data_IF_683805100174
#
_entry.id   IF_683805100174
#
_cell.length_a   1.000
_cell.length_b   1.000
_cell.length_c   1.000
_cell.angle_alpha   90.00
_cell.angle_beta   90.00
_cell.angle_gamma   90.00
#
_symmetry.space_group_name_H-M   'P 1'
#
loop_
_entity.id
_entity.type
_entity.pdbx_description
1 polymer ?
#
# COMPACT_ATOMS: atom_id res chain seq x y z
N UNK A 1 14.68 -20.16 -18.50
CA UNK A 1 13.69 -19.08 -17.57
C UNK A 1 14.76 -18.88 -16.39
N UNK A 2 14.85 -17.33 -15.92
CA UNK A 2 15.38 -16.87 -14.50
C UNK A 2 15.09 -17.87 -13.88
N UNK A 3 15.10 -19.03 -13.09
CA UNK A 3 14.45 -19.43 -11.64
C UNK A 3 14.19 -18.08 -10.37
N UNK A 4 12.57 -18.20 -10.03
CA UNK A 4 12.39 -17.65 -9.23
C UNK A 4 11.78 -18.12 -8.17
N UNK A 5 12.39 -17.57 -6.78
CA UNK A 5 11.58 -17.74 -5.83
C UNK A 5 10.14 -17.41 -5.36
N UNK A 6 9.46 -18.51 -5.05
CA UNK A 6 8.09 -18.15 -4.87
C UNK A 6 7.58 -18.76 -3.87
N UNK A 7 6.20 -18.42 -2.82
CA UNK A 7 6.07 -18.89 -2.14
C UNK A 7 6.43 -18.65 -0.59
N UNK A 8 7.52 -17.72 -0.57
CA UNK A 8 8.28 -16.91 0.65
C UNK A 8 7.11 -17.03 1.72
N UNK A 9 7.49 -16.84 2.69
CA UNK A 9 6.37 -16.37 3.99
C UNK A 9 7.70 -15.54 5.10
N UNK A 10 6.76 -14.21 5.69
CA UNK A 10 7.14 -13.83 6.41
C UNK A 10 6.88 -14.96 8.07
N UNK A 11 7.90 -14.95 8.95
CA UNK A 11 7.97 -15.31 10.26
C UNK A 11 6.35 -14.82 11.32
N UNK A 12 5.49 -15.39 11.01
CA UNK A 12 4.06 -14.88 11.60
C UNK A 12 4.21 -14.40 13.09
N UNK A 13 4.95 -15.37 14.08
CA UNK A 13 5.36 -14.96 15.02
C UNK A 13 6.11 -13.77 15.68
N UNK A 14 7.26 -13.84 14.95
CA UNK A 14 7.73 -12.32 15.40
C UNK A 14 7.51 -11.41 14.68
N UNK A 15 6.44 -11.03 13.98
CA UNK A 15 5.73 -9.69 13.07
C UNK A 15 4.52 -10.17 14.03
N UNK A 16 3.92 -11.02 14.51
CA UNK A 16 2.61 -10.64 15.70
C UNK A 16 3.11 -9.94 16.60
N UNK A 17 4.36 -10.53 17.14
CA UNK A 17 5.20 -9.90 18.59
C UNK A 17 5.86 -8.48 18.55
N UNK A 18 6.17 -7.87 17.33
CA UNK A 18 6.37 -7.27 17.19
C UNK A 18 5.36 -5.88 16.91
N UNK A 19 3.77 -6.45 16.34
CA UNK A 19 2.94 -5.47 16.38
C UNK A 19 2.22 -5.17 17.91
N UNK A 20 2.19 -5.93 18.36
CA UNK A 20 2.10 -6.39 19.88
C UNK A 20 2.64 -5.37 20.59
N UNK A 21 3.99 -5.58 20.40
CA UNK A 21 4.58 -4.12 21.32
C UNK A 21 4.65 -2.73 20.98
N UNK A 22 4.40 -3.02 19.15
CA UNK A 22 4.50 -1.57 19.04
C UNK A 22 2.36 -0.86 19.11
N UNK A 23 1.59 -1.67 19.60
CA UNK A 23 0.79 -1.00 19.96
C UNK A 23 0.50 -1.04 21.61
N UNK A 24 1.51 -1.77 22.45
CA UNK A 24 1.86 -1.28 23.62
C UNK A 24 2.85 -0.12 23.97
N UNK A 25 3.42 0.56 23.15
CA UNK A 25 4.94 0.94 22.95
C UNK A 25 4.48 2.60 23.69
N UNK A 26 5.28 3.59 24.36
CA UNK A 26 4.44 5.15 24.59
C UNK A 26 5.54 6.11 23.75
N UNK A 27 6.40 5.61 23.43
CA UNK A 27 7.39 6.88 22.82
C UNK A 27 6.88 7.14 21.47
N UNK A 28 7.57 7.82 20.91
CA UNK A 28 7.04 8.12 19.48
C UNK A 28 7.35 7.20 18.08
N UNK A 29 6.95 7.42 17.35
CA UNK A 29 7.32 6.27 16.22
C UNK A 29 9.15 6.49 15.52
N UNK A 30 9.46 7.90 16.22
CA UNK A 30 11.17 8.22 15.91
C UNK A 30 12.06 7.52 16.83
N UNK A 31 11.58 7.48 18.10
CA UNK A 31 12.39 6.68 19.09
C UNK A 31 11.88 5.16 18.89
N UNK A 32 10.84 4.63 18.60
CA UNK A 32 10.68 3.40 18.33
C UNK A 32 11.76 2.60 17.04
N UNK A 33 11.97 3.50 15.95
CA UNK A 33 12.36 3.38 14.88
C UNK A 33 13.92 3.15 15.29
N UNK A 34 14.47 4.12 15.83
CA UNK A 34 15.74 4.05 16.38
C UNK A 34 16.33 3.13 17.28
N UNK A 35 15.33 2.61 18.27
CA UNK A 35 15.71 1.96 19.05
C UNK A 35 15.22 0.06 18.40
N UNK A 36 14.50 0.27 17.16
CA UNK A 36 14.52 -1.08 16.44
C UNK A 36 15.72 -1.31 15.98
N UNK A 37 16.40 -0.15 15.22
CA UNK A 37 17.48 -0.67 13.96
C UNK A 37 18.74 -0.36 15.10
N UNK A 38 18.95 0.14 16.46
CA UNK A 38 20.12 0.40 17.11
C UNK A 38 20.06 -1.07 17.57
N UNK A 39 18.97 -1.76 18.15
CA UNK A 39 19.06 -3.26 18.79
C UNK A 39 19.03 -4.19 18.37
N UNK A 40 18.03 -4.19 17.26
CA UNK A 40 17.81 -5.33 16.18
C UNK A 40 17.64 -5.61 14.90
N UNK A 41 18.23 -4.60 14.42
CA UNK A 41 17.84 -4.59 12.75
C UNK A 41 18.82 -5.76 12.53
N UNK A 42 20.25 -5.49 12.89
CA UNK A 42 21.54 -6.57 12.49
C UNK A 42 21.18 -7.72 12.57
N UNK A 43 20.72 -8.15 13.50
CA UNK A 43 19.98 -9.62 14.26
C UNK A 43 18.95 -9.78 13.31
N UNK A 44 17.75 -9.10 13.45
CA UNK A 44 16.97 -9.55 12.38
C UNK A 44 17.75 -9.77 10.66
N UNK A 45 18.38 -9.07 9.91
CA UNK A 45 18.63 -8.74 8.97
C UNK A 45 19.72 -10.25 8.90
N UNK A 46 20.44 -10.45 9.53
CA UNK A 46 21.48 -12.01 9.29
C UNK A 46 20.69 -13.32 9.29
N UNK A 47 19.21 -13.05 10.63
CA UNK A 47 18.67 -14.55 10.39
C UNK A 47 17.65 -14.43 8.60
N UNK A 48 17.33 -12.93 8.23
CA UNK A 48 17.12 -13.14 7.07
C UNK A 48 18.28 -13.77 5.73
N UNK A 49 19.30 -13.05 6.09
CA UNK A 49 20.22 -14.13 5.27
C UNK A 49 20.50 -15.58 5.25
N UNK A 50 20.52 -15.97 6.89
CA UNK A 50 20.47 -17.53 6.75
C UNK A 50 19.18 -18.22 6.73
N UNK A 51 18.28 -17.94 6.53
CA UNK A 51 16.63 -17.92 5.99
C UNK A 51 16.89 -18.29 4.52
N UNK A 52 17.76 -17.12 3.74
CA UNK A 52 18.06 -17.65 2.23
C UNK A 52 18.87 -18.06 1.70
N UNK A 53 19.78 -18.31 2.88
CA UNK A 53 21.07 -19.55 2.50
C UNK A 53 20.55 -20.86 2.13
N UNK A 54 19.29 -21.34 3.50
CA UNK A 54 18.62 -22.40 3.58
C UNK A 54 17.83 -22.34 2.54
N UNK A 55 17.30 -21.93 2.11
CA UNK A 55 16.28 -21.47 1.04
C UNK A 55 17.24 -21.84 -0.63
N UNK A 56 18.70 -21.33 -0.61
CA UNK A 56 19.57 -21.93 -2.09
C UNK A 56 19.75 -23.30 -1.60
N UNK A 57 19.86 -23.59 -0.41
CA UNK A 57 20.61 -24.95 -0.58
C UNK A 57 19.71 -25.98 -0.95
N UNK A 58 18.15 -25.35 -0.32
CA UNK A 58 17.03 -26.43 -0.10
C UNK A 58 16.18 -26.12 -2.14
N UNK A 59 16.31 -25.48 -2.85
CA UNK A 59 15.63 -24.98 -3.68
C UNK A 59 16.68 -25.04 -5.11
N UNK A 60 18.12 -25.64 -4.70
CA UNK A 60 19.06 -24.82 -5.88
C UNK A 60 19.11 -23.20 -6.34
N UNK A 61 18.32 -22.52 -6.23
CA UNK A 61 17.76 -21.63 -6.97
C UNK A 61 18.57 -20.11 -6.15
N UNK A 62 19.83 -19.59 -6.34
CA UNK A 62 21.08 -19.02 -6.18
C UNK A 62 20.06 -17.35 -5.66
N UNK A 63 20.54 -17.06 -4.50
CA UNK A 63 20.34 -16.02 -3.88
C UNK A 63 21.91 -15.12 -3.52
N UNK A 64 21.76 -13.61 -3.16
CA UNK A 64 22.39 -12.55 -3.14
C UNK A 64 23.61 -13.18 -2.17
N UNK A 65 24.87 -12.71 -2.84
CA UNK A 65 26.19 -12.84 -1.71
C UNK A 65 25.87 -12.65 -0.42
N UNK A 66 26.52 -13.89 0.80
CA UNK A 66 26.19 -12.88 1.94
C UNK A 66 26.92 -12.26 2.03
N UNK A 67 28.62 -12.46 1.65
CA UNK A 67 29.46 -11.06 2.55
C UNK A 67 29.59 -9.90 1.87
N UNK A 68 28.62 -9.42 0.88
CA UNK A 68 28.67 -8.62 0.12
C UNK A 68 27.37 -7.73 1.06
N UNK A 69 26.06 -8.44 1.42
CA UNK A 69 25.24 -7.71 2.24
C UNK A 69 25.86 -8.07 3.74
N UNK A 70 26.67 -8.66 4.42
CA UNK A 70 27.10 -8.46 5.30
C UNK A 70 28.22 -6.92 5.74
N UNK A 71 29.09 -6.67 4.44
CA UNK A 71 29.60 -5.77 4.77
C UNK A 71 28.74 -4.37 4.52
N UNK A 72 27.07 -4.33 3.66
CA UNK A 72 26.67 -3.76 4.18
C UNK A 72 25.73 -3.19 5.13
N UNK A 73 25.48 -4.40 5.59
CA UNK A 73 24.73 -4.36 7.04
C UNK A 73 25.82 -3.51 8.16
N UNK A 74 27.11 -3.90 7.90
CA UNK A 74 28.15 -3.42 8.90
C UNK A 74 27.78 -2.02 8.57
N UNK A 75 28.19 -1.40 7.45
CA UNK A 75 28.63 -0.19 7.14
C UNK A 75 27.19 0.52 7.63
N UNK A 76 26.26 0.16 7.35
CA UNK A 76 24.88 1.21 7.70
C UNK A 76 24.59 0.90 9.55
N UNK A 77 24.89 0.07 9.88
CA UNK A 77 24.79 0.01 11.65
C UNK A 77 25.74 1.16 12.21
N UNK A 78 26.87 1.19 11.65
CA UNK A 78 27.80 2.32 12.29
C UNK A 78 26.99 3.57 12.38
N UNK A 79 26.76 3.95 11.90
CA UNK A 79 25.69 5.40 11.56
C UNK A 79 24.32 5.13 11.28
N UNK A 80 23.42 5.85 11.74
CA UNK A 80 21.91 5.58 11.55
C UNK A 80 22.18 7.28 10.58
N UNK A 81 22.48 7.94 10.85
CA UNK A 81 22.57 8.78 9.87
C UNK A 81 22.76 8.51 8.38
N UNK A 82 23.92 7.80 8.23
CA UNK A 82 23.88 6.89 6.69
C UNK A 82 22.87 6.03 6.17
N UNK A 83 22.34 4.99 7.36
CA UNK A 83 21.31 4.10 7.33
C UNK A 83 20.48 4.93 6.76
N UNK A 84 19.17 6.32 7.44
CA UNK A 84 18.79 6.84 7.07
C UNK A 84 18.74 7.28 5.79
N UNK A 85 20.04 7.88 5.15
CA UNK A 85 20.31 8.57 3.99
C UNK A 85 20.20 7.62 2.68
N UNK A 86 20.88 6.16 2.54
CA UNK A 86 20.27 5.59 2.27
C UNK A 86 19.01 4.83 1.98
N UNK A 87 18.41 4.62 2.65
CA UNK A 87 17.09 4.32 2.85
C UNK A 87 16.01 4.89 2.19
N UNK A 88 16.06 6.80 2.55
CA UNK A 88 15.49 7.79 2.08
C UNK A 88 15.75 7.69 0.22
N UNK A 89 17.02 7.56 0.06
CA UNK A 89 17.48 7.50 -1.22
C UNK A 89 16.70 6.10 -2.44
N UNK A 90 16.91 5.09 -1.22
CA UNK A 90 16.19 3.81 -2.15
C UNK A 90 14.65 3.69 -1.91
N UNK A 91 13.91 4.28 -0.86
CA UNK A 91 12.42 4.54 -1.11
C UNK A 91 12.31 6.04 -2.54
N UNK A 92 12.69 7.04 -2.69
CA UNK A 92 12.62 7.66 -3.66
C UNK A 92 12.97 6.71 -5.05
N UNK A 93 13.88 6.26 -5.23
CA UNK A 93 14.04 5.28 -6.15
C UNK A 93 13.02 4.20 -6.58
N UNK A 94 12.36 3.48 -5.71
CA UNK A 94 11.41 2.62 -6.01
C UNK A 94 10.25 3.10 -5.97
N UNK A 95 9.80 4.48 -5.55
CA UNK A 95 8.66 5.13 -6.10
C UNK A 95 8.79 5.65 -7.27
N UNK A 96 10.14 6.11 -8.08
CA UNK A 96 10.01 6.24 -9.22
C UNK A 96 9.86 5.34 -10.27
N UNK A 97 10.65 4.17 -10.06
CA UNK A 97 10.38 2.51 -10.48
C UNK A 97 9.21 2.54 -10.73
N UNK A 98 8.10 2.40 -9.44
CA UNK A 98 6.96 2.34 -9.24
C UNK A 98 5.86 3.26 -10.08
N UNK A 99 6.10 4.42 -10.27
CA UNK A 99 5.78 5.35 -11.22
C UNK A 99 5.67 5.16 -12.82
N UNK A 100 6.84 4.25 -13.06
CA UNK A 100 7.43 4.56 -14.52
C UNK A 100 6.21 3.08 -15.13
N UNK A 101 6.02 2.12 -14.28
CA UNK A 101 5.40 0.87 -14.22
C UNK A 101 3.77 1.01 -14.22
N UNK A 102 3.63 1.22 -15.57
CA UNK A 102 2.13 1.04 -16.62
C UNK A 102 1.83 -0.28 -15.65
N UNK A 103 0.90 -0.64 -15.26
CA UNK A 103 0.38 -2.32 -15.43
C UNK A 103 -0.85 -2.28 -16.32
N UNK A 104 -0.90 -2.71 -17.26
CA UNK A 104 -1.17 -3.11 -17.88
C UNK A 104 -3.19 -3.50 -17.55
N UNK A 105 -3.28 -3.54 -16.28
CA UNK A 105 -4.55 -4.41 -15.47
C UNK A 105 -5.33 -3.06 -14.74
N UNK A 106 -4.40 -2.19 -14.25
CA UNK A 106 -5.23 -0.82 -13.59
C UNK A 106 -6.25 -0.45 -14.75
N UNK A 107 -7.20 -0.05 -14.72
CA UNK A 107 -8.11 0.64 -15.47
C UNK A 107 -8.14 2.38 -14.85
N UNK A 108 -7.13 2.88 -15.12
CA UNK A 108 -6.50 4.34 -15.03
C UNK A 108 -7.82 5.17 -15.66
N UNK A 109 -8.64 6.34 -14.91
CA UNK A 109 -9.65 6.96 -15.16
C UNK A 109 -9.03 8.22 -16.01
N UNK A 110 -8.03 7.92 -16.34
CA UNK A 110 -7.13 9.64 -16.88
C UNK A 110 -6.27 10.26 -16.07
N UNK A 111 -5.80 9.66 -14.75
CA UNK A 111 -5.07 10.45 -13.77
C UNK A 111 -2.95 9.77 -14.29
N UNK A 112 -2.55 10.29 -13.39
CA UNK A 112 -0.76 10.17 -14.14
C UNK A 112 -0.44 9.42 -12.02
N UNK A 113 0.25 8.56 -12.22
CA UNK A 113 0.93 7.90 -11.40
C UNK A 113 1.75 8.81 -10.44
N UNK A 114 0.62 9.20 -9.26
CA UNK A 114 1.97 10.67 -8.30
C UNK A 114 2.57 9.68 -7.47
N UNK A 115 3.99 10.88 -6.82
CA UNK A 115 4.90 10.76 -6.40
C UNK A 115 4.57 11.38 -5.64
N UNK A 116 4.13 10.62 -3.84
CA UNK A 116 4.11 11.59 -2.73
C UNK A 116 5.07 11.73 -2.08
N UNK A 117 6.10 12.64 -1.62
CA UNK A 117 6.70 12.43 -0.43
C UNK A 117 6.14 13.23 0.63
N UNK A 118 5.60 12.60 1.41
CA UNK A 118 5.22 12.42 2.81
C UNK A 118 6.02 13.15 3.53
N UNK A 119 6.16 14.57 4.42
CA UNK A 119 6.32 14.97 5.35
C UNK A 119 5.98 14.54 6.72
N UNK A 120 7.11 14.13 8.10
CA UNK A 120 6.19 14.37 9.53
C UNK A 120 6.95 15.53 10.02
N UNK A 121 6.17 15.69 11.36
CA UNK A 121 6.65 16.40 11.73
C UNK A 121 8.08 16.57 12.79
N UNK A 122 8.76 15.16 12.98
CA UNK A 122 9.90 14.64 12.79
C UNK A 122 11.43 15.11 12.25
N UNK A 123 10.76 15.68 11.14
CA UNK A 123 11.65 15.50 10.04
C UNK A 123 11.64 14.51 8.83
N UNK A 124 10.97 13.20 8.84
CA UNK A 124 11.01 12.01 8.39
C UNK A 124 10.30 12.43 7.17
N UNK A 125 11.13 11.86 5.79
CA UNK A 125 10.22 12.42 4.65
C UNK A 125 10.21 10.71 4.33
N UNK A 126 8.98 10.33 3.49
CA UNK A 126 8.60 9.46 3.00
C UNK A 126 8.34 9.11 1.71
N UNK A 127 8.74 8.38 0.74
CA UNK A 127 8.19 8.70 -0.80
C UNK A 127 7.38 7.34 -0.84
N UNK A 128 6.54 7.49 -1.38
CA UNK A 128 5.16 6.46 -1.90
C UNK A 128 4.23 7.34 -2.52
N UNK A 129 3.69 6.02 -3.45
CA UNK A 129 3.18 5.93 -4.81
C UNK A 129 1.55 6.24 -4.63
N UNK A 130 0.55 6.87 -5.45
CA UNK A 130 -0.73 6.93 -5.47
C UNK A 130 -0.74 5.99 -6.91
N UNK A 131 -1.89 5.39 -7.53
CA UNK A 131 -1.82 4.50 -8.55
C UNK A 131 -2.75 5.87 -9.57
N UNK A 132 -3.17 6.88 -8.77
CA UNK A 132 -3.87 7.59 -9.40
C UNK A 132 -3.91 9.72 -8.57
N UNK A 133 -3.38 10.30 -9.67
CA UNK A 133 -4.19 11.48 -8.75
C UNK A 133 -4.92 12.73 -9.50
N UNK A 134 -6.19 12.88 -9.59
CA UNK A 134 -6.88 13.45 -10.45
C UNK A 134 -8.00 14.34 -10.14
N UNK A 135 -7.81 15.57 -10.48
CA UNK A 135 -9.19 17.06 -10.10
C UNK A 135 -9.97 16.38 -10.38
N UNK A 136 -11.08 16.53 -9.33
CA UNK A 136 -12.52 16.07 -9.51
C UNK A 136 -12.86 17.03 -8.89
N UNK A 137 -13.96 18.19 -9.04
CA UNK A 137 -14.59 19.30 -8.53
C UNK A 137 -14.24 20.24 -7.44
N UNK A 138 -12.87 20.66 -8.12
CA UNK A 138 -11.50 21.51 -7.82
C UNK A 138 -10.84 21.10 -6.92
N UNK A 139 -10.74 19.85 -6.17
CA UNK A 139 -10.40 19.04 -5.46
C UNK A 139 -9.37 17.81 -5.90
N UNK A 140 -8.11 17.82 -5.55
CA UNK A 140 -6.98 16.69 -5.51
C UNK A 140 -7.52 15.50 -5.05
N UNK A 141 -7.75 14.58 -6.31
CA UNK A 141 -8.55 13.11 -5.75
C UNK A 141 -6.84 12.15 -5.51
N UNK A 142 -6.32 11.72 -4.20
CA UNK A 142 -5.45 10.28 -4.37
C UNK A 142 -6.14 9.36 -4.11
N UNK A 143 -5.71 8.49 -5.12
CA UNK A 143 -6.99 7.28 -5.97
C UNK A 143 -6.03 6.04 -5.67
N UNK A 144 -6.14 5.23 -4.80
CA UNK A 144 -6.00 3.27 -5.36
C UNK A 144 -6.70 2.38 -5.93
N UNK A 145 -6.40 1.80 -6.73
CA UNK A 145 -7.06 0.83 -7.74
C UNK A 145 -7.13 -0.33 -7.99
N UNK A 146 -7.90 -1.55 -7.80
CA UNK A 146 -7.77 -2.66 -8.03
C UNK A 146 -8.80 -3.43 -8.71
N UNK A 147 -8.41 -3.91 -9.40
CA UNK A 147 -9.44 -4.44 -10.36
C UNK A 147 -9.60 -6.44 -10.58
N UNK A 148 -10.89 -6.57 -10.71
CA UNK A 148 -11.21 -7.92 -10.91
C UNK A 148 -11.23 -8.46 -12.41
N UNK A 149 -10.41 -8.85 -13.04
CA UNK A 149 -10.19 -9.35 -14.25
C UNK A 149 -11.16 -10.38 -14.61
N UNK A 150 -11.47 -11.45 -13.51
CA UNK A 150 -12.35 -12.69 -13.68
C UNK A 150 -13.90 -12.63 -12.84
N UNK A 151 -13.59 -11.68 -11.77
CA UNK A 151 -14.63 -11.31 -11.12
C UNK A 151 -15.29 -10.38 -10.73
N UNK A 152 -16.74 -9.91 -10.14
CA UNK A 152 -17.37 -8.45 -9.72
C UNK A 152 -16.67 -7.50 -8.76
N UNK A 153 -15.90 -8.23 -7.96
CA UNK A 153 -14.96 -7.28 -7.09
C UNK A 153 -13.14 -8.10 -6.98
N UNK A 154 -12.38 -7.26 -6.81
CA UNK A 154 -10.96 -7.20 -6.36
C UNK A 154 -11.09 -8.60 -5.32
N UNK A 155 -9.98 -9.17 -5.61
CA UNK A 155 -9.65 -9.89 -3.63
C UNK A 155 -9.75 -9.32 -2.82
N UNK A 156 -10.15 -9.70 -1.70
CA UNK A 156 -9.56 -9.33 -0.13
C UNK A 156 -8.48 -8.85 0.25
N UNK A 157 -7.50 -9.31 -0.10
CA UNK A 157 -6.02 -9.26 -0.07
C UNK A 157 -6.09 -7.80 -1.28
N UNK A 158 -6.21 -7.67 -2.14
CA UNK A 158 -6.27 -6.69 -3.11
C UNK A 158 -6.75 -5.28 -2.56
N UNK A 159 -8.05 -5.34 -1.82
CA UNK A 159 -8.74 -4.63 -1.58
C UNK A 159 -8.20 -4.03 -0.20
N UNK A 160 -7.96 -4.83 0.81
CA UNK A 160 -7.06 -4.80 1.94
C UNK A 160 -5.64 -4.52 1.72
N UNK A 161 -4.83 -4.39 0.45
CA UNK A 161 -3.78 -3.57 0.36
C UNK A 161 -4.19 -2.44 -0.19
N UNK A 162 -5.24 -1.78 -1.11
CA UNK A 162 -5.67 -0.67 -1.28
C UNK A 162 -5.82 0.73 -0.19
N UNK A 163 -6.51 0.13 1.03
CA UNK A 163 -7.20 1.23 2.32
C UNK A 163 -5.65 0.85 2.76
N UNK A 164 -4.63 -0.20 3.03
CA UNK A 164 -3.43 0.16 4.03
C UNK A 164 -3.00 1.57 3.35
N UNK A 165 -2.58 2.03 2.47
CA UNK A 165 -2.38 3.76 1.93
C UNK A 165 -2.86 4.17 1.87
N UNK A 166 -4.48 4.04 1.92
CA UNK A 166 -5.87 5.15 2.03
C UNK A 166 -5.84 5.63 3.61
N UNK A 167 -5.28 4.73 4.39
CA UNK A 167 -5.06 4.86 6.12
C UNK A 167 -4.49 6.13 5.95
N UNK A 168 -3.12 6.37 5.36
CA UNK A 168 -1.94 7.50 5.65
C UNK A 168 -2.61 8.64 4.79
N UNK A 169 -2.95 8.44 3.60
CA UNK A 169 -3.23 9.41 2.64
C UNK A 169 -4.77 10.54 3.50
N UNK A 170 -5.40 9.98 3.87
CA UNK A 170 -6.58 10.13 4.63
C UNK A 170 -6.07 11.25 5.73
N UNK A 171 -5.21 10.75 6.36
CA UNK A 171 -4.68 11.17 7.70
C UNK A 171 -3.34 12.37 7.16
N UNK A 172 -3.02 12.55 5.93
CA UNK A 172 -2.63 13.87 5.86
C UNK A 172 -3.42 15.02 6.36
N UNK A 173 -2.27 15.86 6.79
CA UNK A 173 -2.78 17.37 7.19
C UNK A 173 -2.81 18.38 6.41
N UNK A 174 -1.70 18.45 5.21
CA UNK A 174 -2.03 19.36 4.09
C UNK A 174 -1.51 18.05 2.80
N UNK A 175 -1.55 18.84 1.70
CA UNK A 175 -1.39 18.43 0.06
C UNK A 175 -1.13 19.68 -0.40
N UNK A 176 0.19 19.79 -1.03
CA UNK A 176 0.88 20.74 -1.84
C UNK A 176 1.19 20.15 -2.98
N UNK A 177 1.15 21.22 -3.98
CA UNK A 177 1.69 21.05 -5.67
C UNK A 177 2.65 22.43 -5.70
N UNK A 178 3.74 22.19 -6.14
CA UNK A 178 4.70 23.44 -6.20
C UNK A 178 4.49 24.32 -5.36
N UNK A 179 4.56 24.18 -4.33
CA UNK A 179 4.66 24.70 -2.92
C UNK A 179 3.24 25.33 -2.22
N UNK A 180 2.30 25.10 -3.14
CA UNK A 180 0.87 25.43 -2.88
C UNK A 180 0.04 24.96 -2.55
N UNK A 181 -0.81 24.69 -1.36
CA UNK A 181 -1.27 24.20 -0.66
C UNK A 181 -2.85 23.84 -1.45
N UNK A 182 -3.30 22.69 -1.77
CA UNK A 182 -4.38 21.99 -2.93
C UNK A 182 -5.24 21.42 -1.95
N UNK A 183 -6.45 21.52 -1.99
CA UNK A 183 -7.78 21.16 -1.12
C UNK A 183 -7.56 19.65 -1.95
N UNK A 184 -7.76 18.37 -1.11
CA UNK A 184 -7.80 16.80 -1.45
C UNK A 184 -8.25 16.03 -0.77
N UNK A 185 -8.91 15.05 -1.50
CA UNK A 185 -9.45 13.54 -0.61
C UNK A 185 -8.96 12.71 -1.07
N UNK A 186 -9.45 11.22 -0.74
CA UNK A 186 -8.81 9.83 -1.04
C UNK A 186 -9.90 9.25 -1.50
N UNK A 187 -9.47 8.04 -2.70
CA UNK A 187 -10.47 7.40 -3.20
C UNK A 187 -10.10 6.00 -3.11
N UNK A 188 -10.55 4.77 -2.74
CA UNK A 188 -10.66 3.44 -3.19
C UNK A 188 -11.72 2.96 -4.47
N UNK A 189 -10.78 2.91 -5.58
CA UNK A 189 -11.67 2.57 -6.85
C UNK A 189 -11.41 1.18 -6.94
N UNK A 190 -12.61 0.38 -7.06
CA UNK A 190 -12.90 -1.13 -7.50
C UNK A 190 -13.38 -1.33 -8.33
N UNK A 191 -12.74 -1.62 -9.67
CA UNK A 191 -13.49 -2.22 -10.96
C UNK A 191 -13.54 -4.11 -10.79
N UNK A 192 -14.51 -3.91 -11.83
CA UNK A 192 -14.65 -5.48 -11.70
C UNK A 192 -15.42 -5.91 -13.11
N UNK A 193 -15.33 -7.32 -13.71
CA UNK A 193 -15.79 -7.36 -14.66
C UNK A 193 -17.27 -8.10 -14.94
N UNK A 194 -18.48 -7.51 -15.91
CA UNK A 194 -19.87 -7.67 -15.91
C UNK A 194 -20.61 -6.82 -14.77
N UNK A 195 -19.92 -5.74 -14.06
CA UNK A 195 -20.39 -4.91 -13.05
C UNK A 195 -21.33 -3.80 -14.40
N UNK A 196 -22.58 -3.37 -14.07
CA UNK A 196 -22.89 -2.52 -14.63
C UNK A 196 -22.97 -1.43 -14.15
N UNK A 197 -22.29 0.12 -14.48
CA UNK A 197 -22.82 1.18 -13.40
C UNK A 197 -21.56 1.63 -12.55
N UNK A 198 -21.75 2.50 -11.79
CA UNK A 198 -21.01 2.53 -10.68
C UNK A 198 -22.04 3.11 -9.29
N UNK A 199 -21.21 3.00 -8.46
CA UNK A 199 -21.36 3.66 -7.23
C UNK A 199 -20.49 3.98 -6.05
N UNK A 200 -20.77 5.24 -5.55
CA UNK A 200 -19.64 6.13 -4.73
C UNK A 200 -20.04 5.52 -3.30
N UNK A 201 -19.13 5.25 -2.02
CA UNK A 201 -19.32 5.28 -1.00
C UNK A 201 -18.91 5.88 -0.32
N UNK A 202 -19.30 6.63 1.05
CA UNK A 202 -20.63 6.97 1.52
C UNK A 202 -21.71 7.22 0.69
N UNK A 203 -22.87 6.51 0.33
CA UNK A 203 -24.07 7.27 -0.42
C UNK A 203 -25.42 6.43 0.58
N UNK A 204 -26.63 7.41 -0.14
CA UNK A 204 -28.11 6.99 0.38
C UNK A 204 -28.06 5.33 0.25
N UNK A 205 -29.02 4.72 0.91
CA UNK A 205 -29.21 3.56 0.91
C UNK A 205 -29.67 2.91 0.01
N UNK A 206 -31.13 3.87 -1.27
CA UNK A 206 -31.78 3.62 -2.53
C UNK A 206 -30.55 3.50 -3.05
N UNK A 207 -29.29 4.57 -3.19
CA UNK A 207 -28.61 4.24 -4.47
C UNK A 207 -28.10 3.26 -4.79
N UNK A 208 -27.47 2.40 -3.16
CA UNK A 208 -26.85 1.23 -3.03
C UNK A 208 -27.93 -0.09 -3.41
N UNK A 209 -29.06 0.05 -3.00
CA UNK A 209 -30.19 -0.55 -3.51
C UNK A 209 -30.39 -1.17 -4.89
N UNK A 210 -30.17 0.06 -5.63
CA UNK A 210 -30.60 0.26 -6.79
C UNK A 210 -29.01 -0.03 -7.58
N UNK A 211 -28.13 -0.50 -7.45
CA UNK A 211 -27.23 -0.66 -8.08
C UNK A 211 -26.63 -2.17 -7.70
N UNK A 212 -27.29 -2.30 -6.55
CA UNK A 212 -27.25 -3.98 -6.36
C UNK A 212 -28.47 -4.72 -7.11
N UNK A 213 -29.50 -4.25 -8.05
CA UNK A 213 -30.49 -4.63 -8.43
C UNK A 213 -29.84 -4.41 -9.64
N UNK A 214 -29.08 -3.68 -10.24
CA UNK A 214 -28.61 -3.62 -11.33
C UNK A 214 -27.82 -4.80 -11.94
N UNK A 215 -27.31 -5.19 -10.44
CA UNK A 215 -26.04 -6.55 -10.38
C UNK A 215 -25.97 -7.63 -9.84
N UNK A 216 -27.52 -8.11 -9.75
CA UNK A 216 -28.35 -9.01 -8.87
C UNK A 216 -27.43 -10.51 -9.37
N UNK A 217 -27.36 -10.54 -10.44
CA UNK A 217 -26.77 -12.09 -11.54
C UNK A 217 -25.12 -11.86 -11.34
N UNK A 218 -24.51 -10.97 -10.42
CA UNK A 218 -22.75 -10.78 -10.66
C UNK A 218 -22.41 -10.71 -8.79
N UNK A 219 -23.58 -10.02 -8.10
CA UNK A 219 -23.01 -10.16 -6.41
C UNK A 219 -23.65 -10.50 -5.51
N UNK A 220 -23.06 -11.93 -4.70
CA UNK A 220 -23.31 -12.64 -3.68
C UNK A 220 -23.67 -11.89 -2.28
N UNK A 221 -23.88 -12.74 -1.64
CA UNK A 221 -23.84 -12.05 -0.57
C UNK A 221 -23.21 -11.71 0.36
N UNK A 222 -22.11 -12.79 0.19
CA UNK A 222 -20.65 -11.92 0.73
C UNK A 222 -19.86 -10.33 -0.25
N UNK A 223 -20.45 -10.20 -1.38
CA UNK A 223 -19.77 -9.24 -2.01
C UNK A 223 -20.70 -7.96 -1.57
N UNK A 224 -22.15 -7.85 -1.66
CA UNK A 224 -23.04 -6.92 -0.29
C UNK A 224 -22.55 -6.91 1.07
N UNK A 225 -22.49 -7.82 1.85
CA UNK A 225 -21.76 -7.68 2.73
C UNK A 225 -19.85 -6.70 2.96
N UNK A 226 -19.67 -7.53 1.91
CA UNK A 226 -17.98 -6.82 1.88
C UNK A 226 -18.15 -5.13 1.09
N UNK A 227 -18.94 -4.98 0.66
CA UNK A 227 -19.25 -3.35 0.08
C UNK A 227 -20.15 -2.26 1.36
N UNK A 228 -20.68 -3.07 1.87
CA UNK A 228 -21.55 -2.49 3.81
C UNK A 228 -20.35 -2.29 4.35
N UNK A 229 -19.35 -3.17 4.48
CA UNK A 229 -18.16 -2.98 5.33
C UNK A 229 -17.66 -1.77 4.76
N UNK A 230 -16.97 -1.61 3.22
CA UNK A 230 -16.14 -0.70 2.92
C UNK A 230 -16.89 0.30 2.95
N UNK A 231 -18.42 0.74 3.34
CA UNK A 231 -18.58 2.27 3.71
C UNK A 231 -18.45 2.51 4.60
N UNK A 232 -19.08 1.75 5.67
CA UNK A 232 -18.57 1.71 7.44
C UNK A 232 -16.99 2.20 7.18
N UNK A 233 -16.36 1.79 6.91
CA UNK A 233 -14.71 2.24 6.84
C UNK A 233 -14.56 3.28 6.29
N UNK A 234 -14.86 3.57 4.99
CA UNK A 234 -14.87 4.59 4.72
C UNK A 234 -15.37 6.08 5.24
N UNK A 235 -16.62 5.59 6.02
CA UNK A 235 -16.97 6.66 6.44
C UNK A 235 -16.40 7.19 7.68
N UNK A 236 -15.30 5.70 8.64
CA UNK A 236 -15.03 6.18 9.64
C UNK A 236 -13.50 6.86 9.59
N UNK A 237 -12.90 6.71 8.54
CA UNK A 237 -12.00 6.73 8.09
C UNK A 237 -11.36 8.27 6.80
N UNK A 238 -12.97 8.66 6.78
CA UNK A 238 -12.35 10.13 5.89
C UNK A 238 -11.87 9.95 4.03
N UNK A 239 -12.38 8.51 3.43
CA UNK A 239 -11.99 8.40 2.44
C UNK A 239 -13.47 7.75 1.41
N UNK A 240 -13.18 8.08 0.52
CA UNK A 240 -14.49 7.07 -0.68
C UNK A 240 -14.03 5.95 -1.45
N UNK A 241 -15.00 5.36 -1.35
CA UNK A 241 -14.78 3.87 -2.55
C UNK A 241 -15.87 3.76 -3.33
N UNK A 242 -15.28 4.27 -4.95
CA UNK A 242 -15.58 4.05 -5.89
C UNK A 242 -15.77 2.51 -6.63
N UNK A 243 -17.37 1.84 -6.76
CA UNK A 243 -17.13 0.74 -7.34
C UNK A 243 -17.56 0.87 -8.70
N UNK A 244 -17.37 0.06 -9.65
CA UNK A 244 -17.57 -0.20 -11.16
C UNK A 244 -17.44 -0.71 -12.23
N UNK A 245 -18.38 -1.14 -13.06
CA UNK A 245 -17.77 -2.05 -14.30
C UNK A 245 -16.22 -1.69 -14.95
N UNK A 246 -15.50 -2.81 -15.23
CA UNK A 246 -14.48 -2.28 -15.88
C UNK A 246 -15.00 -1.51 -17.36
N UNK A 247 -13.88 -0.62 -17.85
CA UNK A 247 -14.33 0.17 -18.71
C UNK A 247 -14.12 -0.37 -20.41
N UNK A 248 -15.63 -0.75 -21.02
CA UNK A 248 -15.19 -1.54 -22.49
C UNK A 248 -14.11 -1.06 -23.42
#
# INVERSE_FOLDING_TARGET
AKACLTGQMLDADAVNAQIAEIIAYKGSALHWNRTLFETRFADTYRRALDAYEAIEASTGVRVHDRNAQEKYVDSVVADYETFRDLSLRGSASAAIRESATVHRLEHLAGGEKAILAIENYLGGTYHLTADEAIVENGKMILQESKNATKGALPSLGDIKDGLFKLILYSNLDKLEQNGKPVAFATRLKLTGTGVSGSVRLPCEPGVLADFYAANAARFTARHKLLIALLGIEATANGFSVEIRGNAA
#
